data_IF_887885262809
#
_entry.id   IF_887885262809
#
_cell.length_a   1.000
_cell.length_b   1.000
_cell.length_c   1.000
_cell.angle_alpha   90.00
_cell.angle_beta   90.00
_cell.angle_gamma   90.00
#
_symmetry.space_group_name_H-M   'P 1'
#
loop_
_entity.id
_entity.type
_entity.pdbx_description
1 polymer ?
#
# COMPACT_ATOMS: atom_id res chain seq x y z
N UNK A 1 28.39 -1.68 -9.70
CA UNK A 1 28.19 -2.52 -9.51
C UNK A 1 26.50 -2.54 -9.89
N UNK A 2 26.09 -4.16 -10.80
CA UNK A 2 24.57 -3.13 -11.30
C UNK A 2 23.81 -3.80 -10.46
N UNK A 3 22.88 -2.87 -10.34
CA UNK A 3 22.01 -2.79 -9.06
C UNK A 3 21.21 -4.42 -9.56
N UNK A 4 20.84 -4.90 -8.49
CA UNK A 4 19.85 -6.04 -8.18
C UNK A 4 18.29 -4.99 -8.19
N UNK A 5 17.99 -6.11 -9.63
CA UNK A 5 16.88 -5.27 -9.37
C UNK A 5 15.90 -6.01 -9.00
N UNK A 6 15.51 -5.46 -7.29
CA UNK A 6 14.01 -6.43 -6.67
C UNK A 6 13.44 -6.20 -7.45
N UNK A 7 12.93 -7.77 -7.34
CA UNK A 7 11.24 -7.63 -8.41
C UNK A 7 10.34 -7.99 -7.08
N UNK A 8 9.43 -7.93 -7.22
CA UNK A 8 8.24 -8.50 -6.38
C UNK A 8 8.38 -9.66 -6.33
N UNK A 9 8.52 -11.17 -5.73
CA UNK A 9 8.26 -12.32 -5.67
C UNK A 9 6.99 -12.89 -4.30
N UNK A 10 6.88 -12.24 -3.73
CA UNK A 10 5.59 -12.27 -2.92
C UNK A 10 4.98 -10.84 -2.49
N UNK A 11 3.75 -10.64 -2.62
CA UNK A 11 3.06 -9.67 -2.19
C UNK A 11 1.62 -10.39 -1.50
N UNK A 12 1.33 -9.35 -0.66
CA UNK A 12 0.35 -9.09 0.68
C UNK A 12 -0.47 -8.38 -0.15
N UNK A 13 -1.93 -8.82 -0.50
CA UNK A 13 -2.61 -7.47 -0.18
C UNK A 13 -3.55 -7.64 0.92
N UNK A 14 -3.64 -6.13 1.94
CA UNK A 14 -4.50 -5.86 2.73
C UNK A 14 -5.49 -5.22 2.27
N UNK A 15 -6.62 -5.43 3.58
CA UNK A 15 -7.78 -4.87 2.92
C UNK A 15 -9.08 -5.26 3.66
N UNK A 16 -10.04 -4.65 4.15
CA UNK A 16 -11.09 -4.88 4.59
C UNK A 16 -12.34 -5.15 3.77
N UNK A 17 -12.73 -4.51 2.74
CA UNK A 17 -13.22 -4.34 1.75
C UNK A 17 -13.45 -5.99 0.62
N UNK A 18 -13.55 -7.11 1.13
CA UNK A 18 -13.39 -8.44 -0.02
C UNK A 18 -13.21 -8.19 -1.25
N UNK A 19 -14.72 -7.62 -1.81
CA UNK A 19 -14.17 -6.87 -2.98
C UNK A 19 -13.08 -6.61 -3.79
N UNK A 20 -12.49 -5.27 -3.22
CA UNK A 20 -11.33 -4.54 -3.70
C UNK A 20 -10.60 -5.46 -3.62
N UNK A 21 -10.30 -6.21 -2.40
CA UNK A 21 -8.72 -6.63 -2.20
C UNK A 21 -8.85 -7.90 -3.24
N UNK A 22 -9.51 -8.75 -3.71
CA UNK A 22 -9.60 -9.96 -4.56
C UNK A 22 -9.52 -9.23 -6.41
N UNK A 23 -10.55 -8.01 -6.28
CA UNK A 23 -10.14 -6.96 -7.54
C UNK A 23 -8.00 -7.01 -7.80
N UNK A 24 -8.17 -6.15 -6.40
CA UNK A 24 -6.33 -6.54 -6.77
C UNK A 24 -5.77 -7.07 -6.98
N UNK A 25 -5.59 -8.33 -6.05
CA UNK A 25 -5.13 -9.99 -5.96
C UNK A 25 -5.03 -10.31 -7.67
N UNK A 26 -5.88 -10.05 -8.01
CA UNK A 26 -6.53 -10.31 -9.88
C UNK A 26 -5.55 -9.73 -10.64
N UNK A 27 -5.77 -8.34 -10.38
CA UNK A 27 -4.46 -7.62 -11.43
C UNK A 27 -2.83 -7.91 -11.13
N UNK A 28 -2.95 -7.57 -9.97
CA UNK A 28 -1.14 -7.99 -9.34
C UNK A 28 -1.15 -9.62 -10.32
N UNK A 29 -1.82 -10.71 -10.04
CA UNK A 29 -1.71 -12.11 -10.61
C UNK A 29 -1.37 -11.58 -12.35
N UNK A 30 -2.44 -10.77 -13.16
CA UNK A 30 -2.64 -10.45 -14.25
C UNK A 30 -1.08 -9.55 -14.58
N UNK A 31 -0.96 -9.31 -13.84
CA UNK A 31 0.74 -8.22 -14.06
C UNK A 31 1.79 -8.76 -14.05
N UNK A 32 2.25 -9.99 -12.72
CA UNK A 32 2.95 -10.62 -12.32
C UNK A 32 2.86 -11.87 -12.08
N UNK A 33 2.19 -13.03 -12.93
CA UNK A 33 1.86 -14.35 -12.79
C UNK A 33 2.84 -15.04 -11.29
N UNK A 34 4.06 -14.96 -11.74
CA UNK A 34 4.99 -15.24 -11.20
C UNK A 34 5.13 -14.75 -9.21
N UNK A 35 4.81 -13.79 -9.19
CA UNK A 35 4.38 -13.20 -7.76
C UNK A 35 3.64 -13.81 -6.85
N UNK A 36 4.04 -14.51 -6.18
CA UNK A 36 2.93 -15.26 -5.10
C UNK A 36 2.16 -13.80 -4.54
N UNK A 37 0.34 -14.16 -3.82
CA UNK A 37 -0.43 -12.81 -4.40
C UNK A 37 -1.19 -13.79 -3.26
N UNK A 38 -1.09 -13.22 -1.75
CA UNK A 38 -2.19 -13.40 -0.62
C UNK A 38 -2.59 -12.68 0.01
N UNK A 39 -3.67 -12.76 0.24
CA UNK A 39 -4.59 -12.09 0.69
C UNK A 39 -5.13 -11.89 2.27
N UNK A 40 -4.67 -11.00 3.37
CA UNK A 40 -5.13 -10.65 4.67
C UNK A 40 -6.00 -9.75 4.57
N UNK A 41 -7.29 -10.47 5.24
CA UNK A 41 -8.06 -9.89 5.39
C UNK A 41 -8.50 -8.96 6.91
N UNK A 42 -7.22 -9.11 7.73
CA UNK A 42 -7.25 -8.82 9.58
C UNK A 42 -5.64 -8.47 9.39
N UNK A 43 -5.42 -7.72 10.63
CA UNK A 43 -4.62 -6.82 10.57
C UNK A 43 -3.45 -8.70 11.73
N UNK A 44 -4.09 -9.34 12.72
CA UNK A 44 -3.76 -10.38 13.15
C UNK A 44 -3.07 -11.09 11.68
N UNK A 45 -3.37 -11.47 10.83
CA UNK A 45 -3.05 -12.45 9.45
C UNK A 45 -1.94 -11.88 9.02
N UNK A 46 -2.03 -10.45 8.64
CA UNK A 46 -1.06 -9.47 8.16
C UNK A 46 0.01 -9.86 9.00
N UNK A 47 0.32 -9.53 10.04
CA UNK A 47 1.60 -9.58 10.87
C UNK A 47 2.19 -11.23 10.78
N UNK A 48 1.16 -11.85 11.07
CA UNK A 48 1.50 -13.40 10.73
C UNK A 48 2.17 -13.71 9.30
N UNK A 49 1.57 -13.33 8.26
CA UNK A 49 2.02 -13.54 6.98
C UNK A 49 3.51 -13.04 6.47
N UNK A 50 3.67 -11.47 7.35
CA UNK A 50 4.98 -10.71 7.62
C UNK A 50 6.41 -11.19 8.24
N UNK A 51 6.03 -12.24 8.92
CA UNK A 51 6.41 -12.88 10.06
C UNK A 51 7.01 -14.06 9.11
N UNK A 52 6.69 -14.90 8.22
CA UNK A 52 6.65 -16.21 7.58
C UNK A 52 7.52 -15.14 5.85
N UNK A 53 7.33 -14.10 5.91
CA UNK A 53 7.68 -13.90 4.77
C UNK A 53 8.24 -12.39 4.89
N UNK A 54 9.73 -12.69 5.10
CA UNK A 54 10.30 -11.13 5.56
C UNK A 54 10.57 -10.28 4.10
N UNK A 55 10.44 -10.95 2.74
CA UNK A 55 10.54 -9.79 1.65
C UNK A 55 9.51 -9.60 0.98
N UNK A 56 8.38 -9.80 1.61
CA UNK A 56 7.01 -9.78 1.30
C UNK A 56 6.85 -7.79 0.79
N UNK A 57 6.12 -7.80 -0.34
CA UNK A 57 5.80 -6.31 -0.70
C UNK A 57 4.61 -6.13 -0.21
N UNK A 58 3.93 -5.27 0.61
CA UNK A 58 2.71 -4.94 0.76
C UNK A 58 1.96 -4.28 0.01
N UNK A 59 0.63 -4.24 -0.27
CA UNK A 59 -0.45 -3.42 -1.09
C UNK A 59 -1.76 -3.61 -0.03
N UNK A 60 -1.64 -2.11 0.41
CA UNK A 60 -3.09 -1.91 1.08
C UNK A 60 -4.15 -1.16 0.99
N UNK A 61 -5.00 -1.80 0.73
CA UNK A 61 -6.18 -1.12 0.30
C UNK A 61 -7.41 -0.87 1.57
N UNK A 62 -7.11 0.56 1.67
CA UNK A 62 -7.70 0.99 2.68
C UNK A 62 -8.65 2.46 2.41
N UNK A 63 -9.51 2.81 3.12
CA UNK A 63 -10.03 3.44 2.95
C UNK A 63 -9.43 5.25 3.53
N UNK A 64 -10.55 6.00 3.03
CA UNK A 64 -9.51 7.75 3.96
C UNK A 64 -9.75 7.26 5.33
N UNK A 65 -8.31 7.94 5.60
CA UNK A 65 -8.14 8.12 7.35
C UNK A 65 -7.64 7.12 7.81
N UNK A 66 -7.89 5.63 7.32
CA UNK A 66 -7.92 4.37 7.67
C UNK A 66 -6.24 4.11 7.77
N UNK A 67 -4.44 4.95 6.74
CA UNK A 67 -4.02 4.99 6.92
C UNK A 67 -2.74 5.68 8.39
N UNK A 68 -3.70 6.08 9.78
CA UNK A 68 -3.21 6.89 11.03
C UNK A 68 -3.19 5.67 11.89
N UNK A 69 -4.47 4.73 11.68
CA UNK A 69 -4.16 3.73 12.68
C UNK A 69 -3.62 2.55 12.38
N UNK A 70 -3.40 1.95 10.72
CA UNK A 70 -2.77 1.36 10.62
C UNK A 70 -1.21 0.96 10.52
N UNK A 71 -0.73 2.28 9.83
CA UNK A 71 0.80 2.58 9.96
C UNK A 71 1.52 2.79 11.08
N UNK A 72 0.75 3.17 12.25
CA UNK A 72 1.34 3.18 13.69
C UNK A 72 1.54 1.24 13.76
N UNK A 73 0.35 0.79 13.63
CA UNK A 73 0.34 -0.89 14.05
C UNK A 73 1.54 -1.04 13.26
N UNK A 74 1.74 -0.92 11.93
CA UNK A 74 2.77 -1.60 11.42
C UNK A 74 4.14 -0.61 11.08
N UNK A 75 4.14 0.20 12.07
CA UNK A 75 5.58 1.24 12.30
C UNK A 75 6.62 0.47 11.89
N UNK A 76 7.19 -0.34 12.38
CA UNK A 76 8.60 -1.57 12.27
C UNK A 76 8.22 -2.69 11.25
N UNK A 77 7.13 -3.10 10.63
CA UNK A 77 7.15 -3.35 9.15
C UNK A 77 7.48 -2.14 7.72
N UNK A 78 6.72 -1.41 7.55
CA UNK A 78 6.82 -0.71 7.02
C UNK A 78 8.22 0.23 6.88
N UNK A 79 8.98 -0.53 7.55
CA UNK A 79 10.49 0.11 7.77
C UNK A 79 11.21 -0.97 6.67
N UNK A 80 10.91 -1.84 6.53
CA UNK A 80 11.61 -3.38 6.02
C UNK A 80 10.86 -3.56 4.29
N UNK A 81 9.64 -3.54 4.76
CA UNK A 81 8.64 -3.86 3.54
C UNK A 81 8.29 -3.02 2.45
N UNK A 82 8.33 -3.11 1.19
CA UNK A 82 7.70 -2.19 0.29
C UNK A 82 6.54 -1.56 0.59
N UNK A 83 6.03 -0.56 0.38
CA UNK A 83 4.49 -0.66 0.75
C UNK A 83 4.04 0.23 0.08
N UNK A 84 2.70 0.16 -0.92
CA UNK A 84 1.86 1.08 -2.06
C UNK A 84 0.29 0.61 -1.02
N UNK A 85 -0.17 2.05 -0.85
CA UNK A 85 -1.90 2.27 -0.75
C UNK A 85 -2.71 2.29 -1.81
N UNK A 86 -3.61 1.73 -1.96
CA UNK A 86 -5.13 2.00 -2.85
C UNK A 86 -6.12 2.26 -1.95
N UNK A 87 -6.47 3.27 -2.50
CA UNK A 87 -7.86 4.02 -1.69
C UNK A 87 -8.52 4.34 -2.66
N UNK A 88 -9.86 4.55 -2.54
CA UNK A 88 -11.14 4.81 -3.30
C UNK A 88 -11.16 6.23 -3.74
N UNK A 89 -10.32 7.08 -2.29
CA UNK A 89 -10.10 8.92 -2.04
C UNK A 89 -9.08 9.08 -1.17
N UNK A 90 -8.03 9.97 -1.68
CA UNK A 90 -6.53 10.04 -0.71
C UNK A 90 -7.23 11.88 -0.41
N UNK A 91 -7.64 12.17 0.52
CA UNK A 91 -7.90 13.09 1.74
C UNK A 91 -6.34 13.72 1.51
N UNK A 92 -6.36 15.64 1.81
CA UNK A 92 -5.34 16.19 2.14
C UNK A 92 -4.50 15.32 3.53
N UNK A 93 -5.20 15.29 4.18
CA UNK A 93 -4.60 13.99 5.43
C UNK A 93 -4.38 13.07 5.25
N UNK A 94 -4.53 11.82 4.41
CA UNK A 94 -4.28 10.98 4.17
C UNK A 94 -2.46 11.47 3.00
N UNK A 95 -2.46 12.38 2.48
CA UNK A 95 -1.68 12.56 1.94
C UNK A 95 -0.03 13.26 2.50
N UNK A 96 -0.50 13.50 3.30
CA UNK A 96 0.46 14.25 4.67
C UNK A 96 0.73 13.21 5.34
N UNK A 97 0.33 11.67 5.76
CA UNK A 97 1.13 10.77 6.34
C UNK A 97 1.23 10.01 5.57
N UNK A 98 0.93 9.45 4.15
CA UNK A 98 1.81 9.15 3.34
C UNK A 98 3.49 9.46 2.73
N UNK A 99 3.17 11.14 2.66
CA UNK A 99 4.25 11.98 2.88
C UNK A 99 5.59 11.57 4.26
N UNK A 100 4.74 11.35 5.23
CA UNK A 100 5.56 11.54 6.74
C UNK A 100 5.83 10.28 6.88
N UNK A 101 5.44 9.13 6.24
CA UNK A 101 5.97 7.49 5.96
C UNK A 101 7.11 7.48 5.42
N UNK A 102 7.87 8.11 4.58
CA UNK A 102 9.02 8.33 3.57
C UNK A 102 8.40 8.16 2.33
N UNK A 103 7.73 8.79 1.98
CA UNK A 103 6.67 9.05 0.49
C UNK A 103 6.02 7.41 -0.14
N UNK A 104 5.04 7.09 0.69
CA UNK A 104 4.79 5.83 0.55
C UNK A 104 3.71 6.26 -0.98
N UNK A 105 4.05 5.60 -1.64
CA UNK A 105 3.27 5.56 -3.00
C UNK A 105 1.55 5.15 -3.19
N UNK A 106 0.77 5.98 -3.29
CA UNK A 106 -0.84 5.46 -3.68
C UNK A 106 -1.39 5.38 -4.90
N UNK A 107 -2.02 4.82 -4.85
CA UNK A 107 -3.03 4.65 -6.02
C UNK A 107 -4.85 4.81 -6.30
N UNK A 108 -5.54 5.71 -7.07
CA UNK A 108 -6.78 5.24 -6.88
C UNK A 108 -7.38 4.21 -7.43
N UNK A 109 -8.44 3.69 -5.90
CA UNK A 109 -9.15 2.21 -6.58
C UNK A 109 -9.86 2.21 -8.28
N UNK A 110 -10.19 3.58 -8.69
CA UNK A 110 -10.45 3.77 -10.36
C UNK A 110 -9.40 3.39 -11.03
N UNK A 111 -8.53 3.44 -10.59
CA UNK A 111 -7.24 3.31 -11.74
C UNK A 111 -6.99 1.70 -11.78
N UNK A 112 -6.98 1.30 -10.66
CA UNK A 112 -6.86 -0.22 -10.49
C UNK A 112 -8.09 -0.95 -11.49
N UNK A 113 -9.05 -0.48 -11.19
CA UNK A 113 -10.66 -0.81 -11.96
C UNK A 113 -10.56 -0.93 -13.21
N UNK A 114 -10.04 0.68 -13.90
CA UNK A 114 -9.95 0.28 -15.05
C UNK A 114 -8.49 -0.72 -15.70
N UNK A 115 -7.65 -0.89 -15.02
CA UNK A 115 -6.59 -1.89 -15.00
C UNK A 115 -7.50 -3.67 -15.84
N UNK A 116 -8.18 -3.54 -14.47
CA UNK A 116 -9.26 -4.88 -14.67
C UNK A 116 -10.06 -4.76 -15.54
N UNK A 117 -10.66 -3.69 -16.30
CA UNK A 117 -11.68 -3.78 -17.25
C UNK A 117 -11.07 -4.15 -18.58
N UNK A 118 -9.89 -3.20 -18.98
CA UNK A 118 -8.93 -3.72 -19.89
C UNK A 118 -8.30 -5.59 -19.85
N UNK A 119 -8.23 -5.92 -18.37
CA UNK A 119 -7.98 -7.66 -18.81
C UNK A 119 -9.00 -8.31 -19.44
N UNK A 120 -10.30 -7.87 -18.95
CA UNK A 120 -11.28 -8.65 -19.03
C UNK A 120 -12.03 -8.74 -20.77
N UNK A 121 -11.37 -7.49 -20.83
CA UNK A 121 -12.18 -7.38 -22.90
C UNK A 121 -11.09 -7.80 -23.54
N UNK A 122 -9.60 -8.11 -22.92
CA UNK A 122 -8.95 -9.27 -23.88
C UNK A 122 -8.46 -8.37 -24.82
N UNK A 123 -8.54 -7.09 -25.10
CA UNK A 123 -7.70 -6.06 -25.83
C UNK A 123 -5.93 -6.46 -25.56
N UNK A 124 -5.26 -6.42 -26.45
CA UNK A 124 -4.28 -6.91 -26.92
C UNK A 124 -3.35 -5.41 -25.87
N UNK A 125 -3.14 -5.44 -24.81
CA UNK A 125 -2.59 -4.87 -24.04
C UNK A 125 -1.46 -4.49 -23.90
N UNK A 126 -0.65 -4.11 -23.90
CA UNK A 126 1.17 -4.42 -24.35
C UNK A 126 1.63 -4.62 -23.19
N UNK A 127 1.96 -5.69 -23.43
CA UNK A 127 2.76 -6.18 -22.31
C UNK A 127 3.93 -5.34 -22.20
N UNK A 128 4.43 -4.86 -20.88
CA UNK A 128 4.15 -5.14 -19.49
C UNK A 128 2.38 -3.78 -19.21
N UNK A 129 1.50 -4.36 -18.67
CA UNK A 129 0.66 -3.52 -18.86
C UNK A 129 1.44 -2.17 -17.45
N UNK A 130 0.93 -0.84 -18.09
CA UNK A 130 1.63 0.14 -17.72
C UNK A 130 0.91 0.64 -16.39
N UNK A 131 1.45 1.06 -15.19
CA UNK A 131 0.26 2.24 -14.24
C UNK A 131 1.17 2.15 -12.97
N UNK A 132 1.09 3.23 -11.94
CA UNK A 132 1.85 2.85 -10.65
C UNK A 132 1.85 1.53 -10.13
N UNK A 133 0.84 1.03 -9.57
CA UNK A 133 1.04 -0.66 -9.23
C UNK A 133 1.76 -1.18 -10.02
N UNK A 134 2.04 -1.30 -11.48
CA UNK A 134 2.65 -2.06 -12.11
C UNK A 134 3.98 -1.38 -12.16
N UNK A 135 4.45 -0.35 -12.05
CA UNK A 135 5.94 -0.07 -11.70
C UNK A 135 6.43 -0.20 -10.61
N UNK A 136 5.40 -0.02 -9.65
CA UNK A 136 5.88 -0.56 -8.62
C UNK A 136 5.88 -1.75 -7.81
N UNK A 137 5.07 -3.40 -8.56
CA UNK A 137 5.24 -4.33 -8.08
C UNK A 137 6.86 -4.50 -9.00
N UNK A 138 7.40 -4.00 -10.59
CA UNK A 138 8.25 -4.28 -11.02
C UNK A 138 10.06 -3.57 -10.33
N UNK A 139 9.94 -2.84 -9.31
CA UNK A 139 10.71 -2.44 -8.73
C UNK A 139 10.10 -1.81 -6.94
N UNK A 140 9.85 -3.00 -6.34
CA UNK A 140 9.01 -2.57 -5.17
C UNK A 140 10.81 -1.84 -4.29
N UNK A 141 10.62 -0.70 -3.27
CA UNK A 141 11.37 0.00 -2.56
C UNK A 141 10.60 0.12 -1.57
N UNK A 142 11.25 -0.05 -0.09
CA UNK A 142 10.64 0.45 0.96
C UNK A 142 10.72 1.73 1.18
N UNK A 143 9.87 2.70 2.21
CA UNK A 143 9.85 3.63 2.02
C UNK A 143 11.16 3.93 2.40
N UNK A 144 11.96 5.36 1.80
CA UNK A 144 13.43 5.52 2.42
C UNK A 144 13.57 7.18 2.87
N UNK A 145 12.53 7.95 2.85
CA UNK A 145 12.46 9.16 3.43
C UNK A 145 13.04 9.25 4.03
N UNK A 146 12.70 10.01 5.16
CA UNK A 146 13.43 10.48 6.55
C UNK A 146 11.77 10.27 7.35
N UNK A 147 11.80 9.56 8.12
CA UNK A 147 10.30 8.91 8.90
C UNK A 147 10.38 10.59 9.78
N UNK A 148 10.05 11.55 9.30
CA UNK A 148 9.18 12.51 9.83
C UNK A 148 7.84 12.82 10.91
N UNK A 149 7.59 11.20 10.23
CA UNK A 149 6.28 10.54 11.47
C UNK A 149 6.54 11.57 12.83
N UNK A 150 5.77 12.77 13.07
CA UNK A 150 6.37 13.24 13.89
C UNK A 150 5.98 12.63 15.39
N UNK A 151 6.61 12.77 16.56
CA UNK A 151 6.74 12.05 17.86
C UNK A 151 5.29 11.81 18.34
N UNK A 152 4.10 12.19 17.74
CA UNK A 152 3.05 12.50 18.21
C UNK A 152 2.30 10.82 17.54
N UNK A 153 2.74 10.21 16.23
CA UNK A 153 2.40 8.95 15.59
C UNK A 153 3.21 7.72 17.12
N UNK A 154 3.91 8.52 17.93
CA UNK A 154 4.38 7.09 18.24
C UNK A 154 3.22 6.86 19.54
N UNK A 155 2.82 7.65 20.15
CA UNK A 155 1.59 7.32 21.13
C UNK A 155 0.64 8.13 21.07
N UNK A 156 -0.46 6.37 20.98
CA UNK A 156 -1.85 7.16 21.11
C UNK A 156 -2.45 8.78 21.56
N UNK A 157 -2.42 8.89 22.84
CA UNK A 157 -3.03 10.11 23.45
C UNK A 157 -2.57 11.15 22.55
N UNK A 158 -0.84 11.17 21.75
CA UNK A 158 -0.53 11.85 20.88
C UNK A 158 -0.73 12.35 20.03
N UNK A 159 -1.58 10.92 19.35
CA UNK A 159 -1.85 10.84 17.98
C UNK A 159 -2.96 11.62 17.99
N UNK A 160 -3.94 11.30 18.95
CA UNK A 160 -5.08 12.22 19.21
C UNK A 160 -5.00 13.47 18.72
N UNK A 161 -4.05 13.71 19.89
CA UNK A 161 -4.33 15.17 19.96
C UNK A 161 -4.04 15.88 18.33
N UNK A 162 -2.81 15.15 17.61
CA UNK A 162 -2.67 16.07 16.73
C UNK A 162 -3.87 15.83 15.43
N UNK A 163 -4.56 14.80 15.49
CA UNK A 163 -5.70 14.81 14.46
C UNK A 163 -6.88 15.49 15.01
N UNK A 164 -6.58 16.16 16.44
CA UNK A 164 -7.76 16.87 17.12
C UNK A 164 -7.65 18.12 16.28
N UNK A 165 -5.88 18.98 16.68
CA UNK A 165 -5.27 19.89 15.53
C UNK A 165 -5.38 19.91 14.31
N UNK A 166 -5.35 19.21 13.17
CA UNK A 166 -5.47 19.08 12.33
C UNK A 166 -7.28 19.40 11.85
N UNK A 167 -8.47 19.10 12.47
CA UNK A 167 -9.87 18.99 12.46
C UNK A 167 -9.96 20.42 12.71
N UNK A 168 -9.40 21.35 13.80
CA UNK A 168 -9.60 22.70 14.17
C UNK A 168 -9.03 23.60 13.18
N UNK A 169 -7.67 23.07 12.26
CA UNK A 169 -7.31 23.60 11.01
C UNK A 169 -7.86 23.72 10.02
N UNK A 170 -8.63 22.79 9.62
CA UNK A 170 -9.76 22.38 8.46
C UNK A 170 -10.66 23.58 8.47
N UNK A 171 -10.78 24.06 9.32
CA UNK A 171 -12.25 25.02 9.42
C UNK A 171 -11.74 26.27 9.10
#
# INVERSE_FOLDING_TARGET
MPDLQVICRNAIVYGDCWPVVNTVQSVVRAIRPECRCDVAGSLPALLQYLTQMPEATLILCLRPREHIYLFYALKQALLYHPALVISDELLFSDRVVLHNWGDIPAVLHQEVAGMMARLRTGEKTPHPLKGRLANFLAAPKPATGLFAVPLTFNHPKRLMNYMELLMYRAT
#
